data_IF_451418176722
#
_entry.id   IF_451418176722
#
_cell.length_a   1.000
_cell.length_b   1.000
_cell.length_c   1.000
_cell.angle_alpha   90.00
_cell.angle_beta   90.00
_cell.angle_gamma   90.00
#
_symmetry.space_group_name_H-M   'P 1'
#
loop_
_entity.id
_entity.type
_entity.pdbx_description
1 polymer ?
#
# COMPACT_ATOMS: atom_id res chain seq x y z
N UNK A 1 -28.87 -26.44 -12.53
CA UNK A 1 -27.85 -25.96 -11.38
C UNK A 1 -26.28 -25.69 -11.70
N UNK A 2 -26.03 -26.46 -12.71
CA UNK A 2 -24.56 -25.90 -12.81
C UNK A 2 -24.32 -24.94 -13.79
N UNK A 3 -24.77 -24.78 -14.81
CA UNK A 3 -25.20 -23.82 -15.70
C UNK A 3 -25.36 -22.27 -15.18
N UNK A 4 -26.22 -22.18 -14.03
CA UNK A 4 -26.27 -21.34 -12.93
C UNK A 4 -25.20 -20.57 -12.52
N UNK A 5 -24.39 -22.07 -11.48
CA UNK A 5 -23.51 -21.42 -10.80
C UNK A 5 -22.02 -21.11 -12.17
N UNK A 6 -21.75 -21.90 -13.16
CA UNK A 6 -21.04 -21.17 -13.75
C UNK A 6 -21.27 -19.70 -14.59
N UNK A 7 -22.45 -19.12 -14.86
CA UNK A 7 -22.56 -18.15 -15.14
C UNK A 7 -22.60 -17.23 -13.85
N UNK A 8 -23.09 -17.26 -13.01
CA UNK A 8 -22.35 -16.48 -11.87
C UNK A 8 -21.06 -16.26 -11.28
N UNK A 9 -20.00 -17.35 -11.59
CA UNK A 9 -18.85 -17.23 -11.69
C UNK A 9 -17.90 -16.46 -12.62
N UNK A 10 -18.55 -16.68 -14.13
CA UNK A 10 -18.06 -15.77 -14.90
C UNK A 10 -18.72 -14.08 -14.71
N UNK A 11 -19.79 -14.02 -14.04
CA UNK A 11 -20.02 -12.76 -14.02
C UNK A 11 -19.00 -11.68 -12.82
N UNK A 12 -19.13 -12.92 -11.94
CA UNK A 12 -17.98 -12.38 -10.74
C UNK A 12 -16.26 -11.55 -11.24
N UNK A 13 -16.25 -12.13 -12.74
CA UNK A 13 -14.66 -11.48 -13.21
C UNK A 13 -14.68 -10.28 -13.34
N UNK A 14 -15.59 -9.33 -14.35
CA UNK A 14 -15.91 -8.41 -14.23
C UNK A 14 -16.29 -7.39 -13.51
N UNK A 15 -17.31 -8.08 -12.45
CA UNK A 15 -17.24 -7.40 -11.30
C UNK A 15 -16.60 -7.18 -10.64
N UNK A 16 -15.33 -8.13 -10.38
CA UNK A 16 -14.39 -8.06 -9.47
C UNK A 16 -13.41 -6.92 -10.09
N UNK A 17 -12.89 -6.79 -11.74
CA UNK A 17 -12.16 -5.60 -12.31
C UNK A 17 -12.72 -4.58 -12.64
N UNK A 18 -14.26 -4.67 -12.47
CA UNK A 18 -14.38 -2.82 -12.79
C UNK A 18 -14.62 -2.08 -10.81
N UNK A 19 -14.75 -3.23 -9.73
CA UNK A 19 -14.51 -2.89 -7.98
C UNK A 19 -13.00 -2.15 -8.40
N UNK A 20 -12.12 -3.44 -8.22
CA UNK A 20 -10.84 -2.96 -7.98
C UNK A 20 -10.13 -1.89 -9.06
N UNK A 21 -10.70 -1.70 -10.08
CA UNK A 21 -10.52 -0.73 -10.87
C UNK A 21 -10.98 0.75 -10.35
N UNK A 22 -11.73 0.91 -10.15
CA UNK A 22 -12.89 1.86 -9.21
C UNK A 22 -11.96 2.28 -7.87
N UNK A 23 -11.78 1.08 -7.16
CA UNK A 23 -10.82 1.20 -5.77
C UNK A 23 -8.87 1.62 -6.13
N UNK A 24 -9.17 1.13 -7.48
CA UNK A 24 -7.44 1.80 -7.38
C UNK A 24 -7.53 3.51 -8.42
N UNK A 25 -8.49 3.63 -8.95
CA UNK A 25 -8.95 5.22 -9.63
C UNK A 25 -8.74 6.31 -8.45
N UNK A 26 -9.74 5.75 -7.39
CA UNK A 26 -9.80 6.67 -6.02
C UNK A 26 -8.52 6.36 -5.07
N UNK A 27 -7.77 5.41 -4.75
CA UNK A 27 -6.69 5.44 -4.75
C UNK A 27 -5.69 6.31 -5.04
N UNK A 28 -5.85 6.53 -6.37
CA UNK A 28 -4.62 7.16 -7.24
C UNK A 28 -4.89 8.84 -7.00
N UNK A 29 -6.39 8.83 -6.79
CA UNK A 29 -6.69 10.69 -6.82
C UNK A 29 -6.53 11.06 -5.04
N UNK A 30 -6.47 10.13 -3.99
CA UNK A 30 -6.20 10.61 -3.19
C UNK A 30 -5.37 11.32 -2.67
N UNK A 31 -5.02 12.70 -2.28
CA UNK A 31 -4.12 13.13 -1.65
C UNK A 31 -3.70 12.60 -0.75
N UNK A 32 -2.02 13.08 -0.25
CA UNK A 32 -1.38 12.35 0.67
C UNK A 32 -0.79 11.05 0.36
N UNK A 33 -1.40 11.05 -1.15
CA UNK A 33 0.31 9.78 -0.94
C UNK A 33 1.43 9.47 -0.70
N UNK A 34 2.58 8.41 -0.85
CA UNK A 34 3.26 7.85 -0.30
C UNK A 34 4.69 9.11 -0.72
N UNK A 35 4.50 9.11 -2.07
CA UNK A 35 5.22 10.02 -2.73
C UNK A 35 5.27 11.55 -1.96
N UNK A 36 4.06 12.05 -2.01
CA UNK A 36 3.98 13.51 -1.28
C UNK A 36 4.42 13.57 0.39
N UNK A 37 4.16 12.26 1.00
CA UNK A 37 5.15 12.09 1.98
C UNK A 37 6.10 12.64 2.41
N UNK A 38 6.36 11.70 1.56
CA UNK A 38 7.99 11.36 1.41
C UNK A 38 8.71 13.02 0.92
N UNK A 39 8.54 13.81 -0.20
CA UNK A 39 8.63 14.74 -0.18
C UNK A 39 8.64 15.57 0.79
N UNK A 40 7.18 16.09 1.14
CA UNK A 40 6.97 16.97 2.42
C UNK A 40 7.61 15.95 3.79
N UNK A 41 8.07 15.12 4.35
CA UNK A 41 9.21 15.02 5.16
C UNK A 41 10.34 15.26 5.13
N UNK A 42 10.89 15.74 3.43
CA UNK A 42 12.47 15.68 3.26
C UNK A 42 12.62 17.20 3.42
N UNK A 43 11.75 17.37 3.07
CA UNK A 43 11.34 19.52 3.28
C UNK A 43 10.90 19.68 4.42
N UNK A 44 10.15 19.42 5.40
CA UNK A 44 10.43 19.67 6.88
C UNK A 44 11.91 19.28 7.44
N UNK A 45 12.33 18.17 7.19
CA UNK A 45 13.46 17.72 7.76
C UNK A 45 14.52 18.65 7.44
N UNK A 46 14.59 19.35 5.81
CA UNK A 46 15.67 20.02 5.57
C UNK A 46 15.20 21.54 6.43
N UNK A 47 14.38 21.88 6.70
CA UNK A 47 13.43 23.31 7.06
C UNK A 47 13.95 22.73 8.76
N UNK A 48 14.18 22.12 9.63
CA UNK A 48 14.20 21.96 10.33
C UNK A 48 15.96 21.56 11.29
N UNK A 49 16.46 20.69 10.00
CA UNK A 49 18.16 20.63 9.94
C UNK A 49 18.93 21.95 10.20
N UNK A 50 18.45 23.18 9.46
CA UNK A 50 19.09 24.08 9.34
C UNK A 50 20.00 24.82 10.45
N UNK A 51 20.07 24.16 11.54
CA UNK A 51 20.68 24.66 13.04
C UNK A 51 22.14 23.85 13.64
N UNK A 52 22.94 23.49 12.73
CA UNK A 52 24.31 23.01 12.85
C UNK A 52 25.24 23.61 12.31
N UNK A 53 26.68 24.46 12.80
CA UNK A 53 27.75 24.84 11.87
C UNK A 53 27.91 23.88 11.63
N UNK A 54 29.00 23.98 10.23
CA UNK A 54 30.09 23.31 9.80
C UNK A 54 29.83 23.44 7.87
N UNK A 55 30.73 24.43 7.53
CA UNK A 55 30.97 25.68 6.40
C UNK A 55 31.18 24.80 5.47
N UNK A 56 30.98 24.85 4.21
CA UNK A 56 31.31 25.27 2.57
C UNK A 56 30.45 26.31 1.98
N UNK A 57 31.29 27.15 1.90
CA UNK A 57 30.67 28.39 0.71
C UNK A 57 30.43 28.08 -0.57
N UNK A 58 29.19 28.29 -0.92
CA UNK A 58 28.76 28.41 -2.75
C UNK A 58 27.91 29.45 -2.67
N UNK A 59 28.55 30.82 -2.84
CA UNK A 59 27.76 32.28 -3.01
C UNK A 59 26.47 31.40 -4.54
N UNK A 60 25.16 32.17 -4.53
CA UNK A 60 24.74 32.23 -5.21
C UNK A 60 22.96 32.55 -5.26
N UNK A 61 22.86 33.63 -4.72
CA UNK A 61 21.26 34.43 -5.29
C UNK A 61 20.12 33.66 -4.55
N UNK A 62 19.75 34.53 -3.52
CA UNK A 62 18.63 35.27 -2.83
C UNK A 62 17.06 34.59 -3.84
N UNK A 63 16.43 34.18 -2.93
CA UNK A 63 15.15 34.36 -2.88
C UNK A 63 14.17 33.29 -1.97
N UNK A 64 13.44 33.86 -0.97
CA UNK A 64 12.55 32.69 -0.24
C UNK A 64 11.68 31.94 -0.73
N UNK A 65 11.72 30.59 -0.79
CA UNK A 65 10.57 29.56 -1.18
C UNK A 65 11.49 28.31 -0.75
N UNK A 66 10.94 27.67 0.04
CA UNK A 66 11.50 26.38 0.67
C UNK A 66 12.12 25.50 -0.07
N UNK A 67 13.33 24.65 0.50
CA UNK A 67 14.23 24.21 0.02
C UNK A 67 13.72 23.11 -1.64
N UNK A 68 13.17 23.71 -2.21
CA UNK A 68 12.81 22.62 -3.66
C UNK A 68 13.87 21.48 -3.92
N UNK A 69 13.53 20.31 -4.08
CA UNK A 69 13.89 19.25 -4.09
C UNK A 69 14.30 19.44 -5.52
N UNK A 70 16.14 18.74 -5.58
CA UNK A 70 15.96 19.10 -7.44
C UNK A 70 15.35 18.13 -8.48
N UNK A 71 14.90 18.74 -9.15
CA UNK A 71 13.95 17.88 -10.40
C UNK A 71 14.91 16.43 -10.50
N UNK A 72 15.92 15.85 -10.33
CA UNK A 72 16.26 14.72 -10.35
C UNK A 72 15.84 13.80 -9.24
N UNK A 73 16.25 14.27 -8.24
CA UNK A 73 15.81 13.64 -7.12
C UNK A 73 14.11 13.10 -6.85
N UNK A 74 13.02 14.16 -7.42
CA UNK A 74 11.88 13.75 -7.43
C UNK A 74 11.39 12.85 -9.00
N UNK A 75 12.16 13.30 -9.87
CA UNK A 75 12.09 11.92 -10.93
C UNK A 75 12.09 10.64 -10.06
N UNK A 76 13.91 10.21 -9.66
CA UNK A 76 14.22 9.33 -8.71
C UNK A 76 13.08 8.83 -7.97
N UNK A 77 12.21 9.69 -7.09
CA UNK A 77 11.37 9.00 -5.98
C UNK A 77 9.85 9.27 -7.15
N UNK A 78 9.48 9.46 -7.95
CA UNK A 78 8.25 8.95 -8.94
C UNK A 78 9.39 7.39 -9.44
N UNK A 79 10.12 7.09 -9.80
CA UNK A 79 10.17 5.75 -10.39
C UNK A 79 10.27 4.95 -9.26
N UNK A 80 10.80 5.52 -7.96
CA UNK A 80 11.08 4.47 -7.38
C UNK A 80 9.40 4.31 -6.56
N UNK A 81 8.45 4.87 -6.70
CA UNK A 81 7.17 4.98 -5.80
C UNK A 81 6.27 3.87 -7.27
N UNK A 82 6.39 4.20 -8.52
CA UNK A 82 6.52 3.34 -9.66
C UNK A 82 4.98 4.80 -10.41
N UNK A 83 5.44 6.28 -9.99
CA UNK A 83 4.36 6.99 -11.21
C UNK A 83 5.09 7.30 -12.26
N UNK A 84 6.44 7.12 -12.64
CA UNK A 84 6.92 7.55 -14.14
C UNK A 84 5.84 6.37 -14.77
N UNK A 85 5.20 5.19 -14.74
CA UNK A 85 4.45 4.69 -15.82
C UNK A 85 2.76 5.24 -15.67
N UNK A 86 2.46 4.89 -16.87
CA UNK A 86 1.14 5.92 -16.88
C UNK A 86 -0.11 4.87 -16.35
N UNK A 87 -1.02 4.93 -16.23
CA UNK A 87 -1.95 5.02 -14.78
C UNK A 87 -2.56 3.03 -15.56
N UNK A 88 -2.71 2.88 -16.20
CA UNK A 88 -3.24 1.31 -16.90
C UNK A 88 -1.87 0.81 -16.62
N UNK A 89 -1.02 0.74 -16.33
CA UNK A 89 -0.15 -0.46 -16.38
C UNK A 89 0.38 -0.17 -14.78
N UNK A 90 0.42 0.86 -13.95
CA UNK A 90 0.08 0.72 -12.93
C UNK A 90 -0.94 0.01 -12.28
N UNK A 91 -2.02 -0.12 -12.93
CA UNK A 91 -3.41 -0.73 -12.56
C UNK A 91 -2.90 -2.50 -12.97
N UNK A 92 -2.14 -2.42 -13.72
CA UNK A 92 -1.59 -4.09 -13.79
C UNK A 92 -0.91 -4.49 -13.40
N UNK A 93 0.11 -3.68 -12.95
CA UNK A 93 1.29 -3.79 -11.87
C UNK A 93 0.54 -4.10 -10.20
N UNK A 94 -1.11 -3.40 -10.12
CA UNK A 94 -1.21 -3.51 -8.83
C UNK A 94 -2.19 -4.74 -8.76
N UNK A 95 -2.56 -5.02 -9.70
CA UNK A 95 -3.52 -6.20 -9.79
C UNK A 95 -2.48 -7.45 -10.23
N UNK A 96 -0.96 -7.46 -10.09
CA UNK A 96 0.25 -8.65 -10.15
C UNK A 96 0.04 -9.70 -11.52
N UNK A 97 -0.64 -8.75 -12.61
CA UNK A 97 -0.36 -9.34 -14.33
C UNK A 97 0.78 -7.94 -14.80
N UNK A 98 0.83 -7.57 -14.33
CA UNK A 98 2.24 -6.70 -14.91
C UNK A 98 3.41 -6.82 -14.20
N UNK A 99 4.59 -6.89 -14.84
CA UNK A 99 6.46 -6.90 -13.84
C UNK A 99 6.45 -5.29 -13.58
N UNK A 100 7.01 -5.44 -12.08
CA UNK A 100 6.85 -4.30 -11.25
C UNK A 100 8.61 -4.52 -11.07
N UNK A 101 9.17 -3.29 -11.65
CA UNK A 101 10.75 -3.05 -11.00
C UNK A 101 11.07 -2.47 -9.97
N UNK A 102 12.14 -3.41 -8.95
CA UNK A 102 12.70 -3.45 -7.68
C UNK A 102 14.15 -3.76 -7.89
N UNK A 103 14.50 -2.76 -6.71
CA UNK A 103 15.83 -2.83 -6.89
C UNK A 103 16.67 -2.33 -7.50
N UNK A 104 16.45 -1.17 -7.77
CA UNK A 104 17.25 -0.51 -8.93
C UNK A 104 18.37 -0.20 -8.48
N UNK A 105 19.55 0.19 -9.29
CA UNK A 105 20.79 0.36 -8.94
C UNK A 105 21.35 1.31 -10.50
N UNK A 106 21.82 2.23 -10.07
CA UNK A 106 22.95 2.97 -10.70
C UNK A 106 23.84 2.16 -11.77
N UNK A 107 24.38 2.53 -12.77
CA UNK A 107 25.29 1.98 -13.60
C UNK A 107 25.89 3.75 -14.15
N UNK A 108 26.96 3.69 -14.81
CA UNK A 108 27.79 4.25 -15.55
C UNK A 108 28.83 4.24 -16.67
N UNK A 109 28.20 4.33 -17.66
CA UNK A 109 29.12 3.83 -18.99
C UNK A 109 30.59 4.94 -19.04
N UNK A 110 31.55 4.67 -18.90
CA UNK A 110 32.78 5.41 -19.00
C UNK A 110 33.14 5.55 -20.13
N UNK A 111 33.38 6.81 -20.86
CA UNK A 111 33.83 6.53 -22.24
C UNK A 111 34.88 5.68 -23.15
N UNK A 112 34.06 4.94 -24.12
CA UNK A 112 33.97 3.59 -24.83
C UNK A 112 34.20 2.09 -24.19
N UNK A 113 33.53 2.23 -22.94
CA UNK A 113 32.94 0.99 -22.13
C UNK A 113 31.70 0.43 -23.26
N UNK A 114 31.79 -0.61 -23.97
CA UNK A 114 30.37 -1.53 -24.19
C UNK A 114 29.78 -1.89 -23.48
N UNK A 115 30.73 -2.58 -22.45
CA UNK A 115 30.89 -3.45 -21.14
C UNK A 115 30.63 -3.48 -19.69
N UNK A 116 29.42 -2.87 -19.21
CA UNK A 116 29.66 -2.58 -17.72
C UNK A 116 29.54 -3.67 -16.71
N UNK A 117 30.20 -4.53 -15.66
CA UNK A 117 29.66 -5.31 -14.87
C UNK A 117 30.03 -4.52 -13.39
N UNK A 118 27.86 -4.98 -13.31
CA UNK A 118 27.71 -4.42 -11.55
C UNK A 118 27.53 -5.86 -10.44
N UNK A 119 27.75 -5.46 -9.67
CA UNK A 119 27.43 -6.29 -8.37
C UNK A 119 26.54 -5.64 -8.09
N UNK A 120 25.09 -7.04 -8.07
CA UNK A 120 23.94 -6.92 -7.67
C UNK A 120 23.47 -7.69 -6.23
N UNK A 121 24.68 -7.60 -5.58
CA UNK A 121 24.36 -8.24 -3.80
C UNK A 121 24.32 -9.76 -3.98
N UNK A 122 24.85 -10.58 -3.08
CA UNK A 122 24.71 -11.73 -2.67
C UNK A 122 25.85 -12.83 -3.67
N UNK A 123 26.81 -11.91 -4.04
CA UNK A 123 27.82 -12.47 -4.98
C UNK A 123 27.14 -12.91 -6.20
N UNK A 124 26.02 -12.05 -6.56
CA UNK A 124 25.51 -12.16 -8.27
C UNK A 124 26.02 -10.53 -8.77
N UNK A 125 26.03 -11.11 -10.10
CA UNK A 125 26.84 -9.83 -10.84
C UNK A 125 26.03 -10.02 -12.39
N UNK A 126 25.75 -9.06 -12.58
CA UNK A 126 25.38 -8.86 -13.94
C UNK A 126 26.64 -7.82 -14.80
N UNK A 127 26.10 -8.55 -16.19
CA UNK A 127 27.07 -7.55 -17.24
C UNK A 127 26.01 -7.03 -18.23
N UNK A 128 26.19 -5.62 -18.20
CA UNK A 128 25.41 -5.10 -19.18
C UNK A 128 26.03 -4.76 -20.21
N UNK A 129 25.12 -5.06 -21.52
CA UNK A 129 25.90 -4.60 -23.09
C UNK A 129 25.33 -3.31 -23.77
N UNK A 130 25.87 -2.45 -24.16
CA UNK A 130 25.13 -1.57 -24.89
C UNK A 130 25.24 -1.96 -26.38
N UNK A 131 23.52 -1.88 -26.62
CA UNK A 131 23.59 -2.55 -28.09
C UNK A 131 22.40 -1.25 -29.12
N UNK A 132 23.46 -0.19 -29.40
CA UNK A 132 22.78 0.97 -30.15
C UNK A 132 22.42 1.77 -28.51
N UNK A 133 20.81 1.71 -28.82
CA UNK A 133 19.69 2.31 -27.94
C UNK A 133 19.27 1.78 -26.86
N UNK A 134 19.25 0.13 -27.12
CA UNK A 134 19.40 -0.42 -25.71
C UNK A 134 19.98 -1.22 -25.22
N UNK A 135 20.41 -1.65 -23.79
CA UNK A 135 20.71 -2.35 -22.86
C UNK A 135 20.31 -3.70 -22.94
N UNK A 136 20.99 -4.48 -22.84
CA UNK A 136 20.82 -5.59 -22.79
C UNK A 136 22.10 -6.62 -21.59
N UNK A 137 21.06 -7.44 -20.70
CA UNK A 137 21.95 -7.89 -19.21
C UNK A 137 21.79 -9.20 -19.26
N UNK A 138 23.12 -9.48 -18.96
CA UNK A 138 23.50 -10.43 -19.14
C UNK A 138 23.78 -11.60 -17.64
N UNK A 139 23.77 -12.92 -17.66
CA UNK A 139 24.35 -13.37 -16.56
C UNK A 139 25.58 -13.70 -16.52
N UNK A 140 26.22 -13.98 -15.39
CA UNK A 140 27.59 -14.95 -15.24
C UNK A 140 28.30 -16.02 -16.74
N UNK A 141 27.04 -16.69 -16.73
CA UNK A 141 27.09 -17.30 -17.70
C UNK A 141 27.32 -17.34 -19.41
N UNK A 142 26.89 -15.64 -19.52
CA UNK A 142 26.56 -14.88 -21.07
C UNK A 142 25.11 -15.43 -21.39
N UNK A 143 24.34 -16.03 -20.80
CA UNK A 143 23.09 -15.99 -21.16
C UNK A 143 22.00 -14.60 -20.78
N UNK A 144 20.97 -13.74 -21.43
CA UNK A 144 20.67 -12.99 -21.17
C UNK A 144 19.47 -13.19 -19.94
N UNK A 145 19.78 -12.16 -19.10
CA UNK A 145 19.13 -12.06 -18.08
C UNK A 145 17.82 -11.93 -18.08
N UNK A 146 16.59 -13.04 -17.35
CA UNK A 146 15.09 -13.03 -17.53
C UNK A 146 15.39 -12.22 -15.84
N UNK A 147 16.12 -11.83 -14.72
CA UNK A 147 15.56 -11.67 -13.98
C UNK A 147 16.04 -9.99 -13.76
N UNK A 148 16.89 -9.49 -14.73
CA UNK A 148 17.53 -8.20 -14.73
C UNK A 148 17.26 -7.18 -16.24
N UNK A 149 16.73 -6.13 -15.93
CA UNK A 149 16.44 -5.35 -17.06
C UNK A 149 17.44 -4.06 -17.20
N UNK A 150 17.72 -3.26 -18.00
CA UNK A 150 18.42 -1.93 -18.10
C UNK A 150 18.18 -1.00 -18.84
N UNK A 151 18.01 0.09 -18.43
CA UNK A 151 17.76 1.21 -19.72
C UNK A 151 18.19 2.49 -19.30
N UNK A 152 18.30 3.25 -20.05
CA UNK A 152 19.60 4.39 -19.80
C UNK A 152 18.07 5.59 -19.12
N UNK A 153 18.67 6.56 -18.58
CA UNK A 153 18.42 7.32 -17.00
C UNK A 153 17.58 8.76 -18.04
N UNK A 154 18.57 8.99 -19.51
CA UNK A 154 17.32 9.66 -20.10
C UNK A 154 16.88 9.67 -21.19
N UNK A 155 16.08 9.81 -21.91
CA UNK A 155 14.97 9.71 -22.92
C UNK A 155 16.10 9.90 -24.25
N UNK A 156 17.24 9.11 -24.30
CA UNK A 156 18.40 9.22 -25.57
C UNK A 156 17.85 8.64 -26.67
N UNK A 157 17.41 9.46 -27.74
CA UNK A 157 16.90 8.98 -28.93
C UNK A 157 18.36 7.87 -29.81
N UNK A 158 18.11 7.10 -30.56
CA UNK A 158 19.02 6.91 -30.91
C UNK A 158 20.30 7.39 -32.45
N UNK A 159 19.46 8.49 -32.54
CA UNK A 159 20.54 9.98 -33.22
C UNK A 159 21.09 10.65 -32.18
N UNK A 160 20.54 10.96 -31.33
CA UNK A 160 21.44 11.97 -30.48
C UNK A 160 22.73 10.40 -29.56
N UNK A 161 22.85 9.48 -29.57
CA UNK A 161 23.68 8.20 -29.12
C UNK A 161 24.61 8.32 -30.40
N UNK A 162 24.07 8.05 -31.61
CA UNK A 162 24.84 8.38 -32.40
C UNK A 162 26.04 9.42 -32.96
N UNK A 163 25.28 10.60 -32.60
CA UNK A 163 26.02 11.79 -32.28
C UNK A 163 26.75 12.32 -31.23
N UNK A 164 26.54 11.85 -30.14
CA UNK A 164 27.44 11.81 -29.10
C UNK A 164 29.05 11.05 -29.73
N UNK A 165 28.52 10.04 -29.88
CA UNK A 165 29.66 9.05 -30.44
C UNK A 165 30.87 9.86 -31.41
N UNK A 166 30.27 10.42 -32.48
CA UNK A 166 30.65 11.09 -33.53
C UNK A 166 31.53 12.21 -33.02
N UNK A 167 31.05 13.28 -32.11
CA UNK A 167 30.98 14.22 -31.51
C UNK A 167 32.51 13.94 -30.78
N UNK A 168 32.14 12.83 -30.09
CA UNK A 168 33.36 12.20 -29.34
C UNK A 168 34.40 12.02 -29.67
N UNK A 169 34.55 11.33 -30.93
CA UNK A 169 35.45 10.81 -32.19
C UNK A 169 36.26 12.17 -32.41
N UNK A 170 35.38 13.36 -33.07
CA UNK A 170 36.20 14.57 -33.48
C UNK A 170 36.59 15.17 -32.46
N UNK A 171 36.76 15.08 -30.98
CA UNK A 171 37.67 15.76 -29.85
C UNK A 171 36.85 16.93 -29.52
N UNK A 172 35.55 17.23 -30.42
CA UNK A 172 35.08 18.27 -29.82
C UNK A 172 34.41 18.91 -28.15
N UNK A 173 34.28 17.75 -27.70
CA UNK A 173 33.77 17.45 -26.23
C UNK A 173 35.08 17.66 -24.95
N UNK A 174 34.81 18.61 -24.26
CA UNK A 174 36.23 18.76 -23.45
C UNK A 174 35.74 17.86 -21.98
N UNK A 175 34.15 17.60 -22.02
CA UNK A 175 33.24 17.15 -20.76
C UNK A 175 32.45 16.12 -21.36
N UNK A 176 32.85 15.25 -21.83
CA UNK A 176 31.56 14.17 -21.99
C UNK A 176 31.16 13.91 -20.71
N UNK A 177 29.24 13.74 -21.11
CA UNK A 177 28.60 13.75 -19.97
C UNK A 177 28.70 12.07 -19.95
N UNK A 178 28.86 11.41 -18.28
CA UNK A 178 28.96 10.22 -18.09
C UNK A 178 27.29 10.09 -18.98
N UNK A 179 27.27 8.72 -19.76
CA UNK A 179 26.30 8.05 -19.61
C UNK A 179 25.74 6.78 -18.38
N UNK A 180 24.93 8.02 -18.00
CA UNK A 180 24.11 6.69 -16.50
C UNK A 180 22.99 5.74 -17.09
N UNK A 181 22.86 5.16 -16.89
CA UNK A 181 21.70 3.84 -17.01
C UNK A 181 21.12 3.30 -15.81
N UNK A 182 20.15 2.92 -15.11
CA UNK A 182 19.71 2.10 -14.25
C UNK A 182 19.41 0.57 -14.07
N UNK A 183 19.85 0.00 -13.70
CA UNK A 183 19.66 -1.91 -14.00
C UNK A 183 18.44 -1.79 -12.57
N UNK A 184 17.44 -2.92 -12.80
CA UNK A 184 16.69 -2.48 -11.76
C UNK A 184 16.58 -4.55 -12.48
N UNK A 185 16.12 -5.35 -11.25
CA UNK A 185 14.64 -6.55 -11.35
C UNK A 185 13.72 -6.52 -11.54
N UNK A 186 12.98 -7.56 -11.78
CA UNK A 186 11.29 -7.24 -11.82
C UNK A 186 11.09 -8.40 -11.39
N UNK A 187 9.86 -8.36 -11.04
CA UNK A 187 9.11 -9.21 -10.22
C UNK A 187 7.56 -8.86 -10.09
N UNK A 188 6.90 -10.36 -10.58
CA UNK A 188 5.19 -10.21 -10.33
C UNK A 188 4.90 -10.29 -8.74
N UNK A 189 4.17 -9.22 -8.45
CA UNK A 189 3.93 -8.72 -7.18
C UNK A 189 2.32 -8.03 -7.38
N UNK A 190 1.61 -8.14 -6.72
CA UNK A 190 0.10 -7.61 -6.63
C UNK A 190 -1.00 -8.57 -5.69
N UNK A 191 -2.21 -7.82 -6.36
CA UNK A 191 -3.43 -8.80 -5.38
C UNK A 191 -3.20 -10.41 -5.79
N UNK A 192 -3.57 -10.38 -7.31
CA UNK A 192 -3.78 -11.83 -7.89
C UNK A 192 -2.54 -13.18 -7.59
N UNK A 193 -1.35 -12.30 -6.67
CA UNK A 193 -0.05 -13.15 -6.60
C UNK A 193 -0.04 -13.36 -5.47
N UNK A 194 -0.88 -12.50 -4.77
CA UNK A 194 -0.62 -12.82 -2.91
C UNK A 194 0.77 -11.85 -2.59
N UNK A 195 1.47 -11.87 -3.54
CA UNK A 195 2.83 -11.13 -3.17
C UNK A 195 2.47 -9.25 -3.03
N UNK A 196 1.81 -8.67 -1.97
CA UNK A 196 1.32 -7.25 -2.01
C UNK A 196 2.33 -6.69 -1.45
N UNK A 197 3.70 -7.31 -2.24
CA UNK A 197 5.20 -6.38 -1.85
C UNK A 197 5.61 -6.36 -0.50
N UNK A 198 6.10 -4.57 -0.26
CA UNK A 198 6.48 -3.80 1.01
C UNK A 198 5.81 -2.62 1.10
N UNK A 199 5.20 -2.83 2.54
CA UNK A 199 4.53 -1.32 3.47
C UNK A 199 6.03 -0.19 3.23
N UNK A 200 5.61 0.88 2.35
CA UNK A 200 6.46 1.87 2.45
C UNK A 200 6.52 2.48 4.32
N UNK A 201 5.52 2.42 4.87
CA UNK A 201 5.57 2.82 6.45
C UNK A 201 6.27 2.19 7.16
N UNK A 202 6.00 1.03 7.20
CA UNK A 202 6.64 -0.26 8.14
C UNK A 202 8.01 -0.59 7.99
N UNK A 203 8.22 -0.49 6.54
CA UNK A 203 9.10 -1.25 6.14
C UNK A 203 9.70 -3.20 5.65
N UNK A 204 8.15 -3.40 6.23
CA UNK A 204 7.70 -5.06 6.27
C UNK A 204 7.23 -5.27 4.86
N UNK A 205 7.45 -6.74 4.95
CA UNK A 205 6.14 -7.41 3.76
C UNK A 205 4.70 -7.03 4.39
N UNK A 206 4.12 -6.30 3.65
CA UNK A 206 2.67 -5.91 3.71
C UNK A 206 1.90 -7.29 4.17
N UNK A 207 2.01 -8.16 3.85
CA UNK A 207 1.03 -9.76 4.55
C UNK A 207 1.40 -9.80 6.26
N UNK A 208 2.78 -9.52 6.33
CA UNK A 208 3.24 -9.34 8.07
C UNK A 208 2.75 -8.46 8.82
N UNK A 209 2.48 -7.19 8.09
CA UNK A 209 1.73 -6.08 8.88
C UNK A 209 -0.09 -6.46 8.85
N UNK A 210 -0.19 -7.38 7.53
CA UNK A 210 -1.73 -7.34 7.78
C UNK A 210 -2.07 -8.85 9.07
N UNK A 211 -1.34 -9.90 8.84
CA UNK A 211 -1.64 -10.97 9.67
C UNK A 211 -2.40 -10.93 11.14
N UNK A 212 -1.95 -10.05 11.80
CA UNK A 212 -1.91 -9.54 13.59
C UNK A 212 -3.53 -9.13 13.19
N UNK A 213 -3.92 -8.48 12.10
CA UNK A 213 -4.95 -7.65 12.61
C UNK A 213 -5.93 -8.44 11.54
N UNK A 214 -5.83 -9.36 10.91
CA UNK A 214 -6.90 -10.63 10.47
C UNK A 214 -7.39 -10.97 12.02
N UNK A 215 -6.63 -11.41 12.37
CA UNK A 215 -7.21 -11.88 14.43
C UNK A 215 -8.49 -11.10 14.41
N UNK A 216 -8.54 -9.86 14.71
CA UNK A 216 -9.38 -8.70 15.12
C UNK A 216 -10.60 -8.41 14.37
N UNK A 217 -10.47 -8.62 13.25
CA UNK A 217 -11.37 -7.99 11.82
C UNK A 217 -11.95 -9.20 12.05
N UNK A 218 -11.43 -10.84 11.82
CA UNK A 218 -12.03 -12.02 11.83
C UNK A 218 -12.98 -12.25 13.11
N UNK A 219 -12.95 -12.04 14.53
CA UNK A 219 -13.74 -11.99 15.74
C UNK A 219 -14.54 -10.76 15.44
N UNK A 220 -14.36 -9.50 15.05
CA UNK A 220 -15.33 -9.09 15.43
C UNK A 220 -16.33 -8.61 14.22
N UNK A 221 -15.82 -9.12 12.85
CA UNK A 221 -16.66 -9.29 11.94
C UNK A 221 -17.72 -10.78 11.88
N UNK A 222 -16.78 -11.84 12.28
CA UNK A 222 -17.62 -13.28 12.41
C UNK A 222 -18.72 -13.22 13.74
N UNK A 223 -18.21 -12.45 14.89
CA UNK A 223 -19.40 -12.18 16.25
C UNK A 223 -20.52 -11.74 15.73
N UNK A 224 -20.34 -10.63 15.10
CA UNK A 224 -21.27 -9.44 14.52
C UNK A 224 -22.23 -10.05 13.62
N UNK A 225 -21.52 -10.82 12.85
CA UNK A 225 -22.68 -11.39 11.45
C UNK A 225 -23.74 -12.32 12.40
N UNK A 226 -23.12 -13.14 13.31
CA UNK A 226 -23.49 -14.43 13.61
C UNK A 226 -24.72 -13.76 14.61
N UNK A 227 -24.52 -12.63 15.50
CA UNK A 227 -24.96 -11.71 16.21
C UNK A 227 -26.51 -11.22 15.45
N UNK A 228 -26.26 -10.72 14.32
CA UNK A 228 -26.92 -10.28 13.72
C UNK A 228 -28.07 -10.78 13.00
N UNK A 229 -27.19 -12.31 12.87
CA UNK A 229 -28.28 -13.42 12.11
C UNK A 229 -29.36 -13.75 12.86
N UNK A 230 -28.76 -13.80 14.67
CA UNK A 230 -29.37 -14.55 15.87
C UNK A 230 -30.62 -13.90 16.25
N UNK A 231 -30.67 -12.59 15.76
CA UNK A 231 -31.56 -11.65 16.25
C UNK A 231 -32.14 -11.17 15.13
N UNK A 232 -32.02 -10.92 13.56
CA UNK A 232 -32.21 -10.51 12.59
C UNK A 232 -33.52 -12.05 12.25
N UNK A 233 -33.10 -13.07 12.00
CA UNK A 233 -33.64 -14.10 11.51
C UNK A 233 -35.02 -14.44 12.73
N UNK A 234 -35.35 -14.14 14.19
CA UNK A 234 -36.13 -14.60 14.71
C UNK A 234 -36.97 -13.66 14.76
N UNK A 235 -36.28 -12.07 14.68
CA UNK A 235 -37.31 -10.92 14.58
C UNK A 235 -37.88 -10.74 13.73
N UNK A 236 -37.48 -10.69 12.19
CA UNK A 236 -38.30 -10.78 11.17
C UNK A 236 -39.26 -11.68 10.99
N UNK A 237 -39.10 -13.25 11.30
CA UNK A 237 -40.05 -14.14 11.64
C UNK A 237 -41.65 -13.72 12.30
N UNK A 238 -41.61 -12.70 13.47
CA UNK A 238 -41.52 -12.46 14.73
C UNK A 238 -42.65 -11.43 13.86
N UNK A 239 -42.17 -10.40 13.23
CA UNK A 239 -42.53 -9.59 12.59
C UNK A 239 -43.89 -9.54 11.21
N UNK A 240 -43.31 -10.61 10.36
CA UNK A 240 -44.14 -11.04 9.50
C UNK A 240 -45.42 -11.86 9.81
N UNK A 241 -45.21 -12.55 10.62
CA UNK A 241 -45.98 -13.57 11.40
C UNK A 241 -47.46 -12.43 12.23
N UNK A 242 -46.85 -10.90 12.22
CA UNK A 242 -47.58 -10.31 13.37
C UNK A 242 -47.96 -9.20 12.78
N UNK A 243 -48.01 -9.17 11.56
CA UNK A 243 -47.21 -7.77 10.42
C UNK A 243 -48.75 -6.77 10.55
N UNK A 244 -48.89 -5.19 10.83
CA UNK A 244 -49.40 -4.52 10.98
C UNK A 244 -49.86 -4.37 13.00
N UNK A 245 -49.67 -5.37 13.50
CA UNK A 245 -49.72 -5.26 14.60
C UNK A 245 -48.81 -4.09 15.27
N UNK A 246 -48.99 -3.99 17.03
CA UNK A 246 -48.02 -2.41 17.59
C UNK A 246 -47.36 -3.05 17.60
N UNK A 247 -46.64 -4.62 18.31
CA UNK A 247 -45.04 -5.01 17.78
C UNK A 247 -44.44 -4.84 16.66
N UNK A 248 -45.20 -4.99 15.05
CA UNK A 248 -44.34 -4.62 13.87
C UNK A 248 -44.37 -3.39 14.39
N UNK A 249 -45.29 -2.33 14.31
CA UNK A 249 -44.59 -0.87 14.13
C UNK A 249 -43.45 -0.31 15.16
N UNK A 250 -43.65 -0.72 16.77
CA UNK A 250 -42.42 0.08 17.54
C UNK A 250 -41.57 -0.71 17.10
N UNK A 251 -41.06 -2.25 16.89
CA UNK A 251 -40.19 -2.80 16.33
C UNK A 251 -39.62 -2.29 15.12
N UNK A 252 -40.60 -1.62 14.05
CA UNK A 252 -39.97 -1.01 13.08
C UNK A 252 -39.19 0.34 12.92
N UNK A 253 -39.79 1.15 14.07
CA UNK A 253 -39.53 1.99 14.74
C UNK A 253 -38.47 2.64 15.37
N UNK A 254 -38.09 1.05 16.06
CA UNK A 254 -36.68 1.03 16.93
C UNK A 254 -35.27 0.56 15.82
N UNK A 255 -35.75 -0.06 14.76
CA UNK A 255 -34.95 -0.38 13.83
C UNK A 255 -34.78 0.54 12.99
N UNK A 256 -35.68 1.28 12.58
CA UNK A 256 -35.10 3.20 12.10
C UNK A 256 -33.94 3.61 12.79
N UNK A 257 -34.49 3.90 13.87
CA UNK A 257 -33.57 4.65 14.83
C UNK A 257 -32.23 4.02 14.61
N UNK A 258 -32.37 2.75 15.25
CA UNK A 258 -30.96 2.52 15.47
C UNK A 258 -30.29 2.28 13.75
N UNK A 259 -31.05 2.34 13.12
CA UNK A 259 -30.02 2.18 11.82
C UNK A 259 -29.78 3.77 11.12
N UNK A 260 -30.15 4.31 11.77
CA UNK A 260 -30.09 6.39 11.46
C UNK A 260 -28.70 6.74 12.28
N UNK A 261 -28.11 6.24 12.96
CA UNK A 261 -27.17 6.65 13.91
C UNK A 261 -25.77 5.78 13.45
N UNK A 262 -24.86 6.61 12.84
CA UNK A 262 -23.72 5.92 12.59
C UNK A 262 -23.29 5.05 13.62
N UNK A 263 -22.74 3.83 13.26
CA UNK A 263 -22.05 2.77 14.06
C UNK A 263 -20.74 3.33 14.86
N UNK A 264 -19.91 4.39 13.90
CA UNK A 264 -19.11 4.71 14.75
C UNK A 264 -19.41 5.56 15.87
N UNK A 265 -20.45 6.73 15.21
CA UNK A 265 -21.23 7.59 16.71
C UNK A 265 -21.10 7.08 18.04
N UNK A 266 -21.87 5.82 17.45
CA UNK A 266 -22.63 5.53 18.95
C UNK A 266 -21.59 4.68 19.29
N UNK A 267 -20.81 4.04 18.88
CA UNK A 267 -20.00 2.91 19.56
C UNK A 267 -18.91 4.42 20.38
N UNK A 268 -18.88 5.84 19.66
CA UNK A 268 -18.22 6.74 21.01
C UNK A 268 -18.69 6.91 22.14
N UNK A 269 -20.61 7.34 21.53
CA UNK A 269 -20.93 7.53 23.17
C UNK A 269 -21.13 6.21 23.87
N UNK A 270 -21.03 4.79 23.60
CA UNK A 270 -20.48 3.57 24.81
C UNK A 270 -19.30 3.74 24.88
N UNK A 271 -18.48 3.87 24.38
CA UNK A 271 -16.94 4.57 25.23
C UNK A 271 -17.38 5.56 26.28
N UNK A 272 -18.26 6.24 26.31
CA UNK A 272 -17.84 7.54 27.09
C UNK A 272 -18.68 7.39 28.19
N UNK A 273 -19.80 6.45 28.03
CA UNK A 273 -20.62 6.10 28.97
C UNK A 273 -20.09 5.08 29.93
N UNK A 274 -19.24 3.96 29.41
CA UNK A 274 -19.28 2.59 29.48
C UNK A 274 -17.86 1.92 30.11
N UNK A 275 -17.01 3.04 28.93
CA UNK A 275 -15.33 2.67 28.72
C UNK A 275 -14.80 3.24 29.92
N UNK A 276 -13.37 2.49 30.30
CA UNK A 276 -12.59 2.71 31.38
C UNK A 276 -12.32 4.05 31.80
N UNK A 277 -12.46 4.57 33.22
CA UNK A 277 -12.28 5.79 33.51
C UNK A 277 -12.94 7.14 33.13
N UNK A 278 -14.39 6.63 32.75
CA UNK A 278 -15.72 7.54 32.32
C UNK A 278 -16.67 7.51 33.43
N UNK A 279 -18.25 7.87 33.00
CA UNK A 279 -19.06 7.28 33.75
C UNK A 279 -19.67 6.56 34.49
N UNK A 280 -19.08 5.27 34.11
CA UNK A 280 -19.70 3.96 34.61
C UNK A 280 -18.59 3.14 34.83
N UNK A 281 -17.21 3.40 34.45
CA UNK A 281 -16.25 2.88 34.17
C UNK A 281 -16.16 0.84 34.30
N UNK A 282 -17.19 0.46 33.33
CA UNK A 282 -18.09 -1.35 32.94
C UNK A 282 -16.81 -1.84 32.36
N UNK A 283 -16.37 -1.27 31.05
CA UNK A 283 -15.72 -2.14 30.31
C UNK A 283 -14.58 -1.53 30.07
N UNK A 284 -13.53 -2.40 29.48
CA UNK A 284 -11.73 -1.53 28.82
C UNK A 284 -12.08 -0.98 28.19
N UNK A 285 -11.21 0.30 27.88
CA UNK A 285 -11.40 1.01 26.90
C UNK A 285 -10.73 0.75 25.72
N UNK A 286 -9.83 -0.27 25.97
CA UNK A 286 -9.18 -0.75 24.49
C UNK A 286 -8.42 -1.83 24.39
N UNK A 287 -7.96 -3.25 23.58
CA UNK A 287 -7.55 -4.23 23.79
C UNK A 287 -8.59 -5.25 22.99
N UNK A 288 -8.02 -6.12 23.04
CA UNK A 288 -8.54 -7.24 22.80
C UNK A 288 -9.06 -8.24 24.17
N UNK A 289 -7.95 -8.30 25.32
CA UNK A 289 -8.05 -8.67 26.40
C UNK A 289 -7.19 -8.41 27.74
N UNK A 290 -7.11 -8.62 28.33
CA UNK A 290 -6.52 -7.94 29.47
C UNK A 290 -4.83 -7.67 29.32
N UNK A 291 -4.28 -7.20 29.99
CA UNK A 291 -2.87 -7.16 29.86
C UNK A 291 -1.69 -8.54 29.73
N UNK A 292 -0.84 -8.79 28.87
CA UNK A 292 -0.63 -10.23 28.95
C UNK A 292 0.08 -11.25 30.02
N UNK A 293 0.54 -10.00 31.23
CA UNK A 293 0.69 -11.00 32.78
C UNK A 293 -0.48 -11.17 33.16
N UNK A 294 -1.44 -10.67 32.88
CA UNK A 294 -3.23 -11.23 33.69
C UNK A 294 -3.09 -12.52 33.01
N UNK A 295 -3.45 -12.06 31.09
CA UNK A 295 -3.94 -13.45 30.73
C UNK A 295 -3.25 -14.51 30.31
N UNK A 296 -1.87 -14.57 30.46
CA UNK A 296 -1.38 -15.83 30.61
C UNK A 296 -1.64 -16.54 31.47
N UNK A 297 -2.08 -16.01 33.14
CA UNK A 297 -2.68 -16.96 34.32
C UNK A 297 -3.98 -17.26 34.55
N UNK A 298 -4.71 -16.62 33.68
CA UNK A 298 -6.68 -16.90 33.12
C UNK A 298 -6.61 -18.55 32.64
N UNK A 299 -7.56 -19.17 33.77
CA UNK A 299 -7.97 -20.26 32.80
C UNK A 299 -8.81 -20.52 31.67
N UNK A 300 -9.28 -21.56 30.71
CA UNK A 300 -9.86 -21.54 29.21
C UNK A 300 -11.25 -20.56 29.26
N UNK A 301 -11.88 -21.03 30.54
CA UNK A 301 -13.14 -19.99 30.70
C UNK A 301 -13.27 -18.58 30.94
N UNK A 302 -11.92 -18.15 32.13
CA UNK A 302 -11.79 -17.02 32.41
C UNK A 302 -11.31 -15.99 31.30
N UNK A 303 -10.56 -17.10 30.05
CA UNK A 303 -9.50 -15.70 28.90
C UNK A 303 -11.10 -15.93 28.08
N UNK A 304 -12.27 -16.67 27.53
CA UNK A 304 -13.26 -16.05 27.06
C UNK A 304 -13.67 -14.86 27.33
N UNK A 305 -14.52 -15.00 28.86
CA UNK A 305 -15.05 -14.16 29.60
C UNK A 305 -14.42 -12.92 29.73
N UNK A 306 -13.20 -12.46 29.55
CA UNK A 306 -12.22 -11.94 29.67
C UNK A 306 -12.10 -11.39 28.18
N UNK A 307 -12.18 -11.61 27.22
CA UNK A 307 -12.07 -11.52 25.41
C UNK A 307 -13.60 -11.22 25.52
N UNK A 308 -14.61 -11.71 26.08
CA UNK A 308 -15.58 -11.19 25.82
C UNK A 308 -16.26 -9.57 26.28
N UNK A 309 -15.52 -9.20 27.72
CA UNK A 309 -15.73 -8.12 28.32
C UNK A 309 -15.20 -6.85 27.48
N UNK A 310 -13.83 -7.42 26.62
CA UNK A 310 -13.25 -6.46 26.00
C UNK A 310 -13.57 -6.27 24.31
N UNK A 311 -14.42 -7.19 24.16
CA UNK A 311 -14.71 -6.65 22.76
C UNK A 311 -16.81 -6.88 23.01
N UNK A 312 -17.67 -6.25 24.19
CA UNK A 312 -18.77 -6.16 24.13
C UNK A 312 -19.23 -5.13 23.29
N UNK A 313 -18.59 -3.83 23.86
CA UNK A 313 -19.21 -2.48 22.96
C UNK A 313 -18.63 -2.76 21.86
N UNK A 314 -17.46 -2.84 21.14
CA UNK A 314 -16.81 -2.75 19.83
C UNK A 314 -18.64 -3.71 19.02
N UNK A 315 -18.54 -4.43 19.86
CA UNK A 315 -19.76 -5.92 18.81
C UNK A 315 -21.08 -4.86 18.86
N UNK A 316 -21.42 -4.64 19.96
CA UNK A 316 -22.78 -3.44 19.77
C UNK A 316 -23.04 -2.83 18.91
N UNK A 317 -21.32 -1.89 18.83
CA UNK A 317 -21.26 -0.55 17.97
C UNK A 317 -21.34 -1.14 16.46
N UNK A 318 -20.82 -1.94 16.17
CA UNK A 318 -21.05 -2.82 15.07
C UNK A 318 -22.02 -3.41 14.49
N UNK A 319 -22.79 -3.42 15.52
CA UNK A 319 -24.24 -4.28 14.72
C UNK A 319 -25.06 -3.69 14.78
N UNK A 320 -24.98 -2.76 15.22
CA UNK A 320 -26.61 -1.78 15.56
C UNK A 320 -27.05 -1.31 13.94
N UNK A 321 -25.94 -1.20 13.17
CA UNK A 321 -26.26 -0.61 11.84
C UNK A 321 -26.53 -1.76 10.91
N UNK A 322 -26.85 -2.97 11.69
CA UNK A 322 -26.72 -4.37 10.91
C UNK A 322 -28.11 -4.75 10.94
N UNK A 323 -29.23 -4.40 11.32
CA UNK A 323 -30.47 -4.42 12.00
C UNK A 323 -31.21 -3.94 11.14
#
# INVERSE_FOLDING_TARGET
MFNYVIRRLLLMIPTFLGATLLVFVILQMAPGGPLEKTIMQIQMGSAMGGGGEGGATSSGSTSGAGTLLPKRAIKELERFYGFDKPVWQRYLIWLGVWEREIKHRNLTFKSGETEVKKNMGKRRYAYVKKNGAKLEVYDKEGNISTLWTARFDMDISDAEIINFEELKSSGKLQDIPKLEATIFETEYSGILTGNLGKSYTYQQPVIEVMKPRFKVSILLGLTGLLISYLVCIPLGIKKALNHGSKFDLLSSAIIFMAYSIPGWAFGGVLLVLFGGGSFWDVFPLGGLHSPQEIWVNLSFFEKILDQLHHVILPIIAWTIGSF
#
